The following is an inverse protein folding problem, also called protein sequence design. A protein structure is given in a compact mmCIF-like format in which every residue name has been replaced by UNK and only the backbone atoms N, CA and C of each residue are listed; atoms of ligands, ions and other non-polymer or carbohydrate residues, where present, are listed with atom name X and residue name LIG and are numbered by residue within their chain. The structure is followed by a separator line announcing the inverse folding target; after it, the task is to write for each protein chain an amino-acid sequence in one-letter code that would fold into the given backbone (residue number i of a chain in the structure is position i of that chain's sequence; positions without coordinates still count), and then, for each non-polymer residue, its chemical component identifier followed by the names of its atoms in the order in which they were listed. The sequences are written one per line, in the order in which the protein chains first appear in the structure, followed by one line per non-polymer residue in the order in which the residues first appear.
data_IF_908521331376
#
_entry.id   IF_908521331376
#
_cell.length_a   1.000
_cell.length_b   1.000
_cell.length_c   1.000
_cell.angle_alpha   90.00
_cell.angle_beta   90.00
_cell.angle_gamma   90.00
#
_symmetry.space_group_name_H-M   'P 1'
#
loop_
_entity.id
_entity.type
_entity.pdbx_description
1 polymer ?
#
# COMPACT_ATOMS: atom_id res chain seq x y z
N UNK A 1 -1.18 5.86 -76.86
CA UNK A 1 -1.61 4.56 -75.88
C UNK A 1 -0.66 4.81 -74.49
N UNK A 2 0.54 4.39 -75.19
CA UNK A 2 1.47 4.42 -73.64
C UNK A 2 1.06 5.50 -72.54
N UNK A 3 0.79 6.60 -72.86
CA UNK A 3 0.22 8.53 -72.16
C UNK A 3 -1.06 8.09 -71.31
N UNK A 4 -1.91 7.85 -72.14
CA UNK A 4 -3.19 7.04 -71.52
C UNK A 4 -3.37 6.25 -70.60
N UNK A 5 -2.42 4.79 -70.72
CA UNK A 5 -2.34 3.52 -69.93
C UNK A 5 -1.43 4.40 -68.74
N UNK A 6 -0.95 5.21 -68.79
CA UNK A 6 0.00 5.19 -67.64
C UNK A 6 -0.68 6.25 -66.89
N UNK A 7 -1.55 7.19 -67.59
CA UNK A 7 -2.65 7.90 -66.47
C UNK A 7 -3.53 7.69 -65.43
N UNK A 8 -3.91 5.86 -66.61
CA UNK A 8 -5.03 5.53 -65.69
C UNK A 8 -4.47 4.29 -64.64
N UNK A 9 -2.96 4.37 -64.58
CA UNK A 9 -2.98 3.52 -63.53
C UNK A 9 -2.49 4.55 -62.33
N UNK A 10 -1.60 5.35 -62.78
CA UNK A 10 -1.68 6.48 -61.68
C UNK A 10 -3.03 6.91 -61.07
N UNK A 11 -4.02 6.80 -61.87
CA UNK A 11 -5.69 7.34 -61.38
C UNK A 11 -5.38 6.48 -60.34
N UNK A 12 -5.56 5.01 -60.68
CA UNK A 12 -5.60 4.11 -59.94
C UNK A 12 -5.15 3.96 -58.54
N UNK A 13 -3.64 4.34 -58.38
CA UNK A 13 -2.31 4.32 -57.44
C UNK A 13 -2.98 5.55 -56.43
N UNK A 14 -3.60 6.51 -56.68
CA UNK A 14 -4.06 7.62 -56.11
C UNK A 14 -5.20 7.39 -55.83
N UNK A 15 -6.14 6.38 -56.00
CA UNK A 15 -7.43 6.28 -55.31
C UNK A 15 -7.04 5.36 -54.20
N UNK A 16 -6.15 4.31 -54.59
CA UNK A 16 -5.77 3.31 -53.32
C UNK A 16 -5.21 4.00 -52.31
N UNK A 17 -3.76 5.20 -52.55
CA UNK A 17 -3.42 6.31 -51.83
C UNK A 17 -4.06 6.81 -50.76
N UNK A 18 -5.51 7.55 -51.15
CA UNK A 18 -6.54 8.22 -50.51
C UNK A 18 -7.08 7.32 -49.60
N UNK A 19 -7.14 5.98 -49.93
CA UNK A 19 -8.26 4.89 -49.07
C UNK A 19 -7.35 4.60 -47.83
N UNK A 20 -5.70 4.34 -48.26
CA UNK A 20 -4.71 3.84 -47.21
C UNK A 20 -4.54 5.09 -45.91
N UNK A 21 -4.83 6.17 -46.55
CA UNK A 21 -4.67 7.47 -45.81
C UNK A 21 -5.50 7.95 -45.34
N UNK A 22 -7.04 7.65 -45.42
CA UNK A 22 -7.81 7.35 -44.46
C UNK A 22 -7.87 6.38 -43.41
N UNK A 23 -7.50 5.14 -43.95
CA UNK A 23 -7.66 4.26 -42.96
C UNK A 23 -6.29 4.74 -42.13
N UNK A 24 -5.31 5.01 -42.21
CA UNK A 24 -4.11 5.89 -41.01
C UNK A 24 -4.82 7.07 -40.28
N UNK A 25 -5.69 7.69 -41.11
CA UNK A 25 -6.36 9.17 -40.39
C UNK A 25 -7.57 8.34 -39.33
N UNK A 26 -8.06 7.32 -39.87
CA UNK A 26 -8.69 6.66 -38.50
C UNK A 26 -8.18 5.77 -37.10
N UNK A 27 -6.88 5.38 -37.49
CA UNK A 27 -5.99 5.16 -36.44
C UNK A 27 -5.27 5.85 -35.77
N UNK A 28 -5.10 6.79 -36.22
CA UNK A 28 -4.14 8.24 -35.66
C UNK A 28 -5.52 8.48 -34.49
N UNK A 29 -7.23 8.77 -35.32
CA UNK A 29 -7.92 9.14 -34.13
C UNK A 29 -7.93 8.32 -33.20
N UNK A 30 -8.15 6.61 -33.07
CA UNK A 30 -8.06 5.98 -32.07
C UNK A 30 -7.26 5.91 -31.19
N UNK A 31 -5.93 6.22 -31.43
CA UNK A 31 -4.83 6.49 -30.89
C UNK A 31 -4.28 7.48 -30.01
N UNK A 32 -5.43 8.54 -30.76
CA UNK A 32 -5.78 9.72 -29.56
C UNK A 32 -6.57 9.28 -28.83
N UNK A 33 -7.45 8.76 -28.72
CA UNK A 33 -8.93 8.89 -27.88
C UNK A 33 -8.20 7.98 -26.55
N UNK A 34 -7.13 6.70 -27.18
CA UNK A 34 -6.94 5.76 -26.05
C UNK A 34 -5.85 6.66 -25.20
N UNK A 35 -4.85 7.45 -26.17
CA UNK A 35 -4.30 8.04 -25.20
C UNK A 35 -4.87 9.24 -24.48
N UNK A 36 -5.81 9.78 -24.63
CA UNK A 36 -6.64 10.73 -23.53
C UNK A 36 -7.33 9.51 -22.58
N UNK A 37 -7.78 8.41 -23.00
CA UNK A 37 -8.74 7.77 -21.97
C UNK A 37 -7.05 6.95 -20.95
N UNK A 38 -6.02 6.56 -21.32
CA UNK A 38 -5.16 6.28 -20.72
C UNK A 38 -4.57 7.60 -20.05
N UNK A 39 -4.64 8.69 -19.94
CA UNK A 39 -4.04 9.84 -18.89
C UNK A 39 -5.24 10.06 -18.07
N UNK A 40 -6.34 9.83 -18.46
CA UNK A 40 -7.66 10.18 -16.97
C UNK A 40 -7.41 8.63 -16.12
N UNK A 41 -6.95 7.47 -16.63
CA UNK A 41 -6.95 6.10 -15.98
C UNK A 41 -5.60 6.21 -14.87
N UNK A 42 -4.58 7.35 -15.86
CA UNK A 42 -3.40 7.62 -15.10
C UNK A 42 -3.48 8.63 -13.89
N UNK A 43 -4.14 9.40 -13.96
CA UNK A 43 -4.40 10.08 -12.76
C UNK A 43 -5.40 9.64 -11.65
N UNK A 44 -6.36 8.78 -11.98
CA UNK A 44 -7.00 7.61 -11.40
C UNK A 44 -6.01 6.84 -9.69
N UNK A 45 -4.99 6.42 -10.91
CA UNK A 45 -3.98 5.58 -10.59
C UNK A 45 -3.09 6.53 -9.69
N UNK A 46 -2.97 7.93 -9.68
CA UNK A 46 -1.95 8.44 -9.07
C UNK A 46 -2.92 8.89 -7.26
N UNK A 47 -3.88 9.44 -7.58
CA UNK A 47 -4.87 9.90 -6.64
C UNK A 47 -4.98 8.75 -5.30
N UNK A 48 -5.10 6.99 -6.21
CA UNK A 48 -5.14 6.24 -5.11
C UNK A 48 -3.89 6.08 -4.93
N UNK A 49 -2.78 6.43 -4.96
CA UNK A 49 -1.82 6.26 -4.28
C UNK A 49 -0.96 7.15 -4.12
N UNK A 50 -1.27 8.15 -3.74
CA UNK A 50 -1.51 9.35 -2.62
C UNK A 50 -2.10 8.88 -1.50
N UNK A 51 -3.47 8.19 -1.90
CA UNK A 51 -4.25 8.43 -0.78
C UNK A 51 -3.62 6.87 -0.04
N UNK A 52 -3.33 6.13 -0.75
CA UNK A 52 -2.58 4.54 0.19
C UNK A 52 -1.61 5.21 0.94
N UNK A 53 -0.40 6.15 0.30
CA UNK A 53 0.72 6.22 1.43
C UNK A 53 0.04 7.42 2.50
N UNK A 54 -1.32 7.84 2.16
CA UNK A 54 -1.88 8.81 3.09
C UNK A 54 -1.77 7.36 4.35
N UNK A 55 -2.63 6.88 4.11
CA UNK A 55 -3.21 5.86 4.80
C UNK A 55 -1.95 4.60 5.66
N UNK A 56 -0.88 4.92 4.59
CA UNK A 56 0.46 4.19 5.03
C UNK A 56 0.83 4.80 6.92
N UNK A 57 0.78 6.09 6.05
CA UNK A 57 1.52 7.36 7.51
C UNK A 57 0.52 7.10 8.66
N UNK A 58 -0.78 7.07 8.75
CA UNK A 58 -1.77 6.52 9.78
C UNK A 58 -1.45 5.39 10.00
N UNK A 59 -1.15 4.26 9.01
CA UNK A 59 -0.72 2.87 9.71
C UNK A 59 0.32 3.18 10.63
N UNK A 60 1.56 3.57 10.23
CA UNK A 60 2.56 3.60 10.90
C UNK A 60 2.43 4.42 12.34
N UNK A 61 1.97 5.44 12.21
CA UNK A 61 1.30 6.36 13.60
C UNK A 61 0.73 5.33 14.83
N UNK A 62 -0.65 4.44 14.23
CA UNK A 62 -1.09 3.69 14.83
C UNK A 62 -0.17 2.86 15.63
N UNK A 63 0.86 1.90 14.66
CA UNK A 63 1.82 0.51 15.04
C UNK A 63 2.62 1.75 15.81
N UNK A 64 3.00 2.85 16.27
CA UNK A 64 4.37 3.63 17.35
C UNK A 64 3.09 3.47 18.72
N UNK A 65 2.04 4.12 18.38
CA UNK A 65 1.11 3.82 20.04
C UNK A 65 0.69 2.89 20.06
N UNK A 66 0.58 1.54 19.26
CA UNK A 66 0.23 0.70 20.13
C UNK A 66 1.71 -0.04 20.65
N UNK A 67 2.91 0.17 19.95
CA UNK A 67 3.98 -0.18 20.90
C UNK A 67 4.30 0.67 22.06
N UNK A 68 4.24 1.67 21.92
CA UNK A 68 4.21 2.77 23.38
C UNK A 68 3.08 2.24 24.46
N UNK A 69 1.72 1.92 24.02
CA UNK A 69 0.98 1.16 25.16
C UNK A 69 1.42 -0.27 25.80
N UNK A 70 1.68 -0.89 24.45
CA UNK A 70 2.34 -2.45 24.92
C UNK A 70 3.29 -1.99 26.36
N UNK A 71 4.48 -1.04 25.98
CA UNK A 71 5.34 -1.03 26.90
C UNK A 71 5.05 -0.75 28.36
N UNK A 72 3.77 0.27 28.23
CA UNK A 72 3.15 0.86 29.58
C UNK A 72 2.74 0.04 30.20
N UNK A 73 2.01 -1.37 29.59
CA UNK A 73 1.26 -1.86 29.94
C UNK A 73 2.22 -3.67 30.48
N UNK A 74 3.23 -3.71 29.70
CA UNK A 74 4.23 -4.77 30.83
C UNK A 74 4.75 -4.13 31.62
N UNK A 75 5.24 -2.55 32.00
CA UNK A 75 5.50 -1.71 33.21
C UNK A 75 4.97 -1.98 34.18
N UNK A 76 3.04 -2.20 34.03
CA UNK A 76 2.18 -2.60 35.15
C UNK A 76 1.91 -3.95 35.35
N UNK A 77 2.34 -4.83 34.40
CA UNK A 77 2.61 -6.46 34.75
C UNK A 77 3.46 -6.61 35.70
N UNK A 78 4.64 -6.13 35.37
CA UNK A 78 5.69 -6.11 35.96
C UNK A 78 5.59 -5.63 37.81
N UNK A 79 4.86 -4.34 37.88
CA UNK A 79 4.32 -3.98 39.29
C UNK A 79 3.48 -4.94 39.89
N UNK A 80 2.55 -5.74 38.77
CA UNK A 80 2.06 -6.70 39.62
C UNK A 80 2.36 -8.22 40.37
N UNK A 81 3.34 -8.51 39.49
CA UNK A 81 4.29 -9.38 39.92
C UNK A 81 4.95 -9.02 40.95
N UNK A 82 5.15 -8.35 41.07
CA UNK A 82 5.91 -7.71 42.40
C UNK A 82 5.20 -7.60 43.35
N UNK A 83 4.19 -6.96 42.98
CA UNK A 83 2.95 -7.18 44.56
C UNK A 83 2.49 -8.99 44.70
N UNK A 84 2.10 -9.53 43.74
CA UNK A 84 1.91 -10.67 44.13
C UNK A 84 3.35 -11.35 44.83
N UNK A 85 4.18 -10.84 44.41
CA UNK A 85 5.91 -11.55 45.31
C UNK A 85 5.77 -11.26 46.82
N UNK A 86 5.48 -9.59 46.88
CA UNK A 86 5.55 -9.34 48.69
C UNK A 86 4.05 -9.73 48.93
N UNK A 87 3.12 -10.11 48.36
CA UNK A 87 1.82 -10.45 48.85
C UNK A 87 2.50 -11.93 49.55
N UNK A 88 3.61 -12.44 48.66
CA UNK A 88 3.08 -14.47 48.90
C UNK A 88 4.35 -14.43 50.61
N UNK A 89 5.68 -13.07 50.52
CA UNK A 89 6.43 -12.91 51.20
C UNK A 89 5.38 -12.42 53.13
N UNK A 90 4.53 -11.84 52.92
CA UNK A 90 3.57 -11.50 54.11
C UNK A 90 2.86 -12.47 54.36
N UNK A 91 2.22 -13.68 53.52
CA UNK A 91 1.22 -14.70 53.98
C UNK A 91 2.24 -15.36 54.66
N UNK A 92 3.42 -15.49 53.87
CA UNK A 92 4.68 -16.83 54.94
C UNK A 92 5.15 -15.83 56.33
N UNK A 93 5.11 -14.72 56.11
CA UNK A 93 5.33 -13.98 57.91
C UNK A 93 3.80 -14.26 58.44
N UNK A 94 2.83 -13.99 57.94
CA UNK A 94 1.20 -14.58 58.99
C UNK A 94 1.55 -15.88 58.97
N UNK A 95 1.55 -16.90 58.39
CA UNK A 95 1.87 -18.34 58.80
C UNK A 95 3.01 -18.79 59.68
N UNK A 96 4.22 -17.87 60.02
CA UNK A 96 4.91 -17.90 60.89
C UNK A 96 4.17 -17.78 62.27
N UNK A 97 3.38 -16.56 62.09
CA UNK A 97 3.47 -15.95 63.61
C UNK A 97 2.03 -16.81 63.54
N UNK A 98 0.98 -17.54 62.89
CA UNK A 98 0.01 -18.06 63.65
C UNK A 98 0.76 -19.46 63.87
N UNK A 99 1.42 -20.19 63.12
CA UNK A 99 1.99 -21.21 63.96
C UNK A 99 3.01 -20.60 65.77
N UNK A 100 3.28 -19.37 65.82
CA UNK A 100 3.95 -18.88 66.98
C UNK A 100 3.10 -18.68 68.21
N UNK A 101 1.44 -18.48 67.42
CA UNK A 101 0.42 -18.25 68.44
C UNK A 101 -0.05 -19.51 68.79
N UNK A 102 0.41 -21.13 68.32
CA UNK A 102 -0.23 -22.04 68.81
C UNK A 102 -1.47 -22.42 68.30
N UNK A 103 -1.98 -23.19 69.30
CA UNK A 103 -3.34 -23.34 69.27
C UNK A 103 -4.55 -22.38 68.89
N UNK A 104 -4.55 -21.06 69.52
CA UNK A 104 -5.23 -20.42 69.11
C UNK A 104 -4.96 -19.59 67.42
N UNK A 105 -3.59 -19.88 66.98
CA UNK A 105 -3.38 -19.09 65.61
C UNK A 105 -4.08 -20.05 64.36
N UNK A 106 -4.83 -21.46 64.41
CA UNK A 106 -5.18 -22.64 63.30
C UNK A 106 -5.62 -21.27 62.37
N UNK A 107 -6.53 -20.85 62.85
CA UNK A 107 -7.55 -20.08 61.53
C UNK A 107 -7.14 -18.93 60.80
N UNK A 108 -5.62 -18.55 61.44
CA UNK A 108 -5.03 -17.64 60.57
C UNK A 108 -3.89 -18.39 59.70
N UNK A 109 -3.61 -19.06 60.16
CA UNK A 109 -2.77 -20.30 59.36
C UNK A 109 -3.11 -20.74 57.96
N UNK A 110 -4.70 -21.22 57.81
CA UNK A 110 -5.31 -21.37 57.11
C UNK A 110 -5.67 -20.32 55.92
N UNK A 111 -5.88 -18.69 56.69
CA UNK A 111 -5.92 -18.06 56.15
C UNK A 111 -4.41 -17.29 55.14
N UNK A 112 -3.77 -17.54 56.00
CA UNK A 112 -2.45 -17.40 55.82
C UNK A 112 -1.72 -18.20 54.74
N UNK A 113 -2.04 -19.10 54.62
CA UNK A 113 -1.93 -20.67 53.05
C UNK A 113 -3.13 -20.09 52.15
N UNK A 114 -3.75 -19.64 52.26
CA UNK A 114 -4.74 -19.44 51.13
C UNK A 114 -4.27 -17.72 50.20
N UNK A 115 -3.89 -17.10 50.86
CA UNK A 115 -3.68 -15.76 50.50
C UNK A 115 -1.96 -16.03 49.94
N UNK A 116 -0.84 -16.87 50.36
CA UNK A 116 -0.01 -17.64 50.46
C UNK A 116 -0.30 -18.11 48.35
N UNK A 117 -0.96 -18.65 48.82
CA UNK A 117 -1.88 -20.22 47.11
C UNK A 117 -2.09 -18.88 46.02
N UNK A 118 -3.10 -17.71 46.52
CA UNK A 118 -3.37 -16.67 45.28
C UNK A 118 -2.12 -15.48 45.52
N UNK A 119 -1.20 -15.52 45.50
CA UNK A 119 -0.26 -14.55 45.27
C UNK A 119 0.64 -15.46 44.30
N UNK A 120 0.84 -16.80 44.24
CA UNK A 120 1.34 -17.53 43.79
C UNK A 120 0.60 -17.65 42.26
N UNK A 121 -0.87 -18.09 42.25
CA UNK A 121 -1.34 -17.72 40.24
C UNK A 121 -1.49 -16.61 40.24
N UNK A 122 -2.06 -15.70 41.16
CA UNK A 122 -1.36 -14.10 40.42
C UNK A 122 -0.06 -13.90 39.74
N UNK A 123 1.14 -14.02 40.46
CA UNK A 123 2.34 -14.50 40.16
C UNK A 123 2.70 -14.58 38.47
N UNK A 124 1.87 -16.16 38.53
CA UNK A 124 2.16 -17.22 37.37
C UNK A 124 1.21 -16.15 35.96
N UNK A 125 0.01 -15.41 36.47
CA UNK A 125 -0.92 -15.01 35.61
C UNK A 125 -0.25 -13.80 35.19
N UNK A 126 0.36 -12.73 35.90
CA UNK A 126 1.58 -11.82 35.62
C UNK A 126 2.40 -12.38 34.70
N UNK A 127 3.50 -13.34 35.05
CA UNK A 127 4.12 -13.18 34.00
C UNK A 127 3.37 -14.20 32.38
N UNK A 128 2.48 -14.73 32.41
CA UNK A 128 2.29 -15.56 31.57
C UNK A 128 1.55 -14.35 30.38
N UNK A 129 0.57 -13.43 31.22
CA UNK A 129 0.55 -11.86 30.22
C UNK A 129 1.77 -10.62 29.97
N UNK A 130 2.85 -11.39 30.94
CA UNK A 130 4.01 -10.57 30.51
C UNK A 130 4.48 -11.25 29.15
N UNK A 131 4.36 -12.42 29.14
CA UNK A 131 5.07 -13.26 27.89
C UNK A 131 4.22 -12.52 26.71
N UNK A 132 2.91 -12.67 26.77
CA UNK A 132 1.71 -12.28 25.96
C UNK A 132 2.22 -10.79 25.45
N UNK A 133 2.53 -10.15 26.36
CA UNK A 133 2.83 -8.46 25.52
C UNK A 133 3.77 -8.68 25.27
N UNK A 134 4.61 -8.96 25.27
CA UNK A 134 6.11 -9.17 23.96
C UNK A 134 6.31 -9.57 23.07
N UNK A 135 5.31 -10.62 22.83
CA UNK A 135 4.51 -11.39 21.93
C UNK A 135 3.83 -10.47 21.19
N UNK A 136 2.97 -9.96 21.72
CA UNK A 136 2.50 -8.37 21.14
C UNK A 136 3.52 -7.42 20.57
N UNK A 137 4.13 -6.94 21.43
CA UNK A 137 5.20 -5.53 20.98
C UNK A 137 6.18 -6.38 19.75
N UNK A 138 6.62 -7.62 19.61
CA UNK A 138 6.97 -8.54 18.24
C UNK A 138 6.40 -8.51 17.56
N UNK A 139 5.10 -8.39 17.29
CA UNK A 139 4.49 -8.65 16.05
C UNK A 139 3.79 -7.44 15.46
N UNK A 140 3.78 -6.15 16.57
CA UNK A 140 3.50 -4.72 16.14
C UNK A 140 4.68 -4.10 15.20
N UNK A 141 6.03 -4.72 15.95
CA UNK A 141 7.31 -4.32 14.95
C UNK A 141 7.30 -4.75 13.75
N UNK A 142 7.23 -6.00 13.50
CA UNK A 142 6.88 -6.79 12.36
C UNK A 142 5.85 -6.30 11.11
N UNK A 143 4.69 -5.77 11.89
CA UNK A 143 3.66 -5.10 11.32
C UNK A 143 4.43 -3.41 11.16
N UNK A 144 4.59 -2.74 11.66
CA UNK A 144 5.31 -1.42 11.44
C UNK A 144 6.54 -1.58 10.23
N UNK A 145 7.61 -3.17 10.36
CA UNK A 145 8.21 -3.27 9.28
C UNK A 145 7.47 -3.16 7.99
N UNK A 146 6.33 -3.90 7.71
CA UNK A 146 6.04 -4.03 6.96
C UNK A 146 5.19 -3.16 5.98
N UNK A 147 4.70 -2.24 7.19
CA UNK A 147 3.90 -0.95 6.89
C UNK A 147 4.98 0.06 6.05
N UNK A 148 6.39 0.11 6.60
CA UNK A 148 7.07 0.72 6.07
C UNK A 148 7.57 0.49 4.47
N UNK A 149 7.68 -0.84 3.99
CA UNK A 149 8.47 -1.45 3.15
C UNK A 149 7.04 -1.48 2.16
N UNK A 150 5.83 -1.50 2.79
CA UNK A 150 5.02 -1.20 1.43
C UNK A 150 4.63 0.59 1.14
N UNK A 151 4.69 1.79 2.11
CA UNK A 151 5.03 3.10 1.94
C UNK A 151 5.96 3.25 0.80
N UNK A 152 7.45 2.75 0.71
CA UNK A 152 8.53 2.09 -0.13
C UNK A 152 8.16 1.61 -1.60
N UNK A 153 7.57 0.54 -1.51
CA UNK A 153 6.85 0.13 -2.95
C UNK A 153 5.66 1.19 -3.19
N UNK A 154 4.90 1.60 -2.64
CA UNK A 154 4.01 2.89 -3.36
C UNK A 154 4.63 3.96 -3.73
N UNK A 155 6.13 4.50 -3.05
CA UNK A 155 6.58 5.50 -3.70
C UNK A 155 7.25 4.92 -5.14
N UNK A 156 7.36 3.51 -5.24
CA UNK A 156 8.51 3.02 -6.80
C UNK A 156 7.14 2.71 -7.38
N UNK A 157 5.81 2.64 -6.98
CA UNK A 157 4.60 2.94 -8.26
C UNK A 157 4.10 4.43 -8.65
N UNK A 158 4.39 5.19 -7.68
CA UNK A 158 4.58 6.73 -7.95
C UNK A 158 5.34 7.00 -9.64
N UNK A 159 6.77 6.87 -8.86
CA UNK A 159 7.82 6.83 -9.98
C UNK A 159 7.62 6.56 -11.20
N UNK A 160 6.81 5.31 -10.96
CA UNK A 160 6.44 4.88 -12.46
C UNK A 160 5.38 5.28 -13.01
N UNK A 161 4.35 5.64 -12.32
CA UNK A 161 2.77 6.18 -12.78
C UNK A 161 3.80 7.35 -13.41
N UNK A 162 4.82 8.47 -12.83
CA UNK A 162 4.97 9.73 -13.74
C UNK A 162 5.45 9.11 -14.92
N UNK A 163 6.39 7.93 -15.23
CA UNK A 163 6.91 7.92 -16.68
C UNK A 163 5.74 7.46 -17.22
N UNK A 164 4.78 6.69 -16.85
CA UNK A 164 3.50 6.36 -17.86
C UNK A 164 2.84 7.67 -18.29
N UNK A 165 2.66 8.73 -17.49
CA UNK A 165 2.56 9.84 -18.02
C UNK A 165 3.03 10.35 -18.60
N UNK A 166 4.35 10.60 -19.39
CA UNK A 166 5.17 11.19 -20.07
C UNK A 166 5.20 10.26 -21.24
N UNK A 167 5.10 8.68 -21.43
CA UNK A 167 4.93 7.81 -22.37
C UNK A 167 3.61 8.48 -23.46
N UNK A 168 2.63 8.79 -22.15
CA UNK A 168 1.46 9.17 -22.93
C UNK A 168 1.22 10.49 -23.49
N UNK A 169 2.29 11.16 -22.88
CA UNK A 169 2.00 12.57 -23.34
C UNK A 169 2.92 12.58 -25.03
N UNK A 170 3.72 11.72 -24.82
CA UNK A 170 4.58 11.95 -26.61
C UNK A 170 3.87 11.00 -26.75
N UNK A 171 2.64 9.78 -27.14
CA UNK A 171 2.13 9.34 -27.62
C UNK A 171 1.25 10.62 -28.46
N UNK A 172 0.80 11.12 -27.57
CA UNK A 172 0.01 12.18 -27.80
C UNK A 172 0.53 12.93 -28.98
N UNK A 173 1.23 13.60 -28.59
CA UNK A 173 2.22 14.19 -29.62
C UNK A 173 2.91 13.84 -31.18
N UNK A 174 2.77 12.66 -30.94
CA UNK A 174 3.52 12.15 -32.00
C UNK A 174 1.85 11.75 -32.92
N UNK A 175 1.24 11.10 -32.75
CA UNK A 175 -0.38 10.79 -33.48
C UNK A 175 -0.84 12.56 -33.44
N UNK A 176 -0.45 13.90 -32.58
CA UNK A 176 -0.86 14.83 -33.15
C UNK A 176 0.27 15.14 -34.94
N UNK A 177 1.61 14.80 -34.79
CA UNK A 177 2.53 15.33 -35.70
C UNK A 177 1.78 14.01 -36.88
N UNK A 178 1.57 13.23 -36.64
CA UNK A 178 1.07 12.01 -37.87
C UNK A 178 -0.30 12.55 -38.62
N UNK A 179 -1.26 13.00 -37.42
CA UNK A 179 -2.01 14.08 -38.08
C UNK A 179 -1.81 14.81 -39.31
N UNK A 180 -1.26 15.64 -38.75
CA UNK A 180 -0.53 17.28 -39.40
C UNK A 180 0.08 16.70 -40.88
N UNK A 181 0.90 14.94 -40.43
CA UNK A 181 1.66 14.97 -41.89
C UNK A 181 0.58 14.11 -42.87
N UNK A 182 -0.32 13.92 -42.21
CA UNK A 182 -1.68 13.23 -43.44
C UNK A 182 -2.13 14.00 -43.93
N UNK A 183 -2.80 15.36 -43.27
CA UNK A 183 -3.38 16.41 -43.70
C UNK A 183 -2.25 17.06 -45.35
N UNK A 184 -0.91 16.72 -45.07
CA UNK A 184 -0.23 17.73 -45.69
C UNK A 184 -0.11 16.79 -47.23
N UNK A 185 0.12 15.47 -46.77
CA UNK A 185 0.29 14.44 -47.99
C UNK A 185 -1.36 14.47 -48.70
N UNK A 186 -2.39 14.29 -48.14
CA UNK A 186 -3.70 14.30 -48.81
C UNK A 186 -3.60 15.68 -49.61
N UNK A 187 -3.18 16.85 -49.30
CA UNK A 187 -2.64 18.14 -50.00
C UNK A 187 -2.14 17.98 -51.26
N UNK A 188 -1.19 17.08 -50.85
CA UNK A 188 -0.33 16.93 -52.30
C UNK A 188 -0.86 15.33 -53.18
N UNK A 189 -1.41 14.49 -52.73
CA UNK A 189 -2.53 14.05 -53.71
C UNK A 189 -3.97 14.41 -54.40
N UNK A 190 -4.31 15.75 -53.54
CA UNK A 190 -5.54 16.59 -54.26
C UNK A 190 -4.17 17.23 -55.86
N UNK A 191 -3.28 17.93 -55.29
CA UNK A 191 -2.49 18.50 -56.67
C UNK A 191 -2.30 17.24 -57.60
N UNK A 192 -1.61 16.29 -57.42
CA UNK A 192 -1.49 14.77 -58.30
C UNK A 192 -2.80 14.52 -59.11
N UNK A 193 -3.20 14.35 -58.39
CA UNK A 193 -4.70 13.89 -59.13
C UNK A 193 -5.55 15.24 -59.85
N UNK A 194 -5.47 16.35 -59.72
CA UNK A 194 -5.53 17.26 -60.91
C UNK A 194 -4.57 17.69 -62.06
N UNK A 195 -3.61 16.79 -61.83
CA UNK A 195 -2.46 16.84 -63.15
C UNK A 195 -2.48 15.85 -63.85
N UNK A 196 -3.48 14.63 -63.03
CA UNK A 196 -3.56 13.39 -63.71
C UNK A 196 -4.93 13.45 -64.65
N UNK A 197 -5.81 14.26 -64.20
CA UNK A 197 -7.09 14.36 -65.07
C UNK A 197 -6.55 15.42 -66.45
#
# INVERSE_FOLDING_TARGET
QTLSDGSAKQASSIEELSANMEDISGEIQSSTKISEEAFRLQGEAENAVLLSNEKMLEMQKAMHEITERSNEISKIIKTIDDIAFQTNILSLNAAIEAARAGAAGKGFAVVADEVGNLAQKSAKAAQNTGELIEETIEAVQKGAKITEETAESLQSVSDNTDKVNKLIEQISRSAKKESDGIQSLNEGLQQISSVVQ
#
